data_IF_407745410286
#
_entry.id   IF_407745410286
#
_cell.length_a   1.000
_cell.length_b   1.000
_cell.length_c   1.000
_cell.angle_alpha   90.00
_cell.angle_beta   90.00
_cell.angle_gamma   90.00
#
_symmetry.space_group_name_H-M   'P 1'
#
loop_
_entity.id
_entity.type
_entity.pdbx_description
1 polymer ?
#
# COMPACT_ATOMS: atom_id res chain seq x y z
N UNK A 1 6.98 -16.42 14.85
CA UNK A 1 7.32 -16.74 13.58
C UNK A 1 8.46 -15.52 13.14
N UNK A 2 9.24 -16.07 12.02
CA UNK A 2 10.34 -14.96 11.50
C UNK A 2 9.89 -14.71 9.93
N UNK A 3 9.47 -13.52 9.93
CA UNK A 3 9.97 -12.85 8.65
C UNK A 3 10.97 -12.98 7.27
N UNK A 4 10.42 -13.62 6.52
CA UNK A 4 11.17 -14.09 5.60
C UNK A 4 12.17 -13.21 5.11
N UNK A 5 11.66 -12.06 4.97
CA UNK A 5 11.94 -10.50 4.36
C UNK A 5 13.12 -9.77 5.36
N UNK A 6 12.50 -9.96 6.24
CA UNK A 6 13.81 -9.07 7.35
C UNK A 6 14.30 -9.27 8.57
N UNK A 7 14.15 -10.73 9.00
CA UNK A 7 13.86 -11.44 9.74
C UNK A 7 13.86 -11.33 11.23
N UNK A 8 12.81 -10.03 11.53
CA UNK A 8 11.69 -9.89 12.31
C UNK A 8 10.94 -10.88 12.77
N UNK A 9 10.72 -10.99 14.38
CA UNK A 9 9.52 -11.75 15.14
C UNK A 9 8.12 -11.16 14.41
N UNK A 10 7.25 -12.12 14.11
CA UNK A 10 6.15 -12.18 13.41
C UNK A 10 5.00 -12.63 14.10
N UNK A 11 3.56 -12.36 14.60
CA UNK A 11 2.81 -12.87 14.68
C UNK A 11 2.56 -14.19 13.94
N UNK A 12 1.80 -14.92 14.38
CA UNK A 12 1.70 -16.08 13.13
C UNK A 12 0.06 -15.69 12.97
N UNK A 13 0.18 -15.89 11.61
CA UNK A 13 -1.50 -15.52 10.81
C UNK A 13 -1.22 -14.14 10.11
N UNK A 14 -0.20 -13.15 10.96
CA UNK A 14 -0.37 -11.75 9.78
C UNK A 14 -0.27 -11.89 8.69
N UNK A 15 -0.83 -10.96 8.05
CA UNK A 15 -0.91 -11.18 6.35
C UNK A 15 0.30 -10.49 5.77
N UNK A 16 0.95 -9.41 6.81
CA UNK A 16 2.03 -8.70 6.54
C UNK A 16 2.78 -8.46 8.06
N UNK A 17 4.41 -7.90 7.53
CA UNK A 17 5.17 -7.69 8.38
C UNK A 17 5.04 -6.43 8.74
N UNK A 18 4.39 -6.25 10.07
CA UNK A 18 4.60 -5.02 10.68
C UNK A 18 5.69 -4.14 10.69
N UNK A 19 7.08 -4.33 10.54
CA UNK A 19 8.46 -4.02 10.45
C UNK A 19 8.96 -3.36 9.44
N UNK A 20 8.80 -4.02 8.00
CA UNK A 20 9.09 -3.75 6.75
C UNK A 20 7.83 -3.72 5.71
N UNK A 21 7.07 -3.79 5.99
CA UNK A 21 5.46 -4.31 5.12
C UNK A 21 5.54 -5.28 4.11
N UNK A 22 6.28 -6.52 4.38
CA UNK A 22 6.28 -7.28 3.63
C UNK A 22 5.05 -8.56 3.63
N UNK A 23 4.41 -8.71 3.14
CA UNK A 23 2.92 -9.60 2.75
C UNK A 23 3.58 -10.97 3.22
N UNK A 24 2.95 -11.62 4.00
CA UNK A 24 3.18 -13.10 4.79
C UNK A 24 1.94 -13.92 4.83
N UNK A 25 2.47 -15.07 4.04
CA UNK A 25 1.06 -15.83 3.98
C UNK A 25 0.42 -15.64 2.54
N UNK A 26 1.00 -15.20 1.27
CA UNK A 26 0.74 -15.20 0.43
C UNK A 26 0.14 -16.39 -0.62
N UNK A 27 -0.81 -17.08 0.24
CA UNK A 27 -1.57 -17.72 -0.91
C UNK A 27 -1.98 -17.36 -2.43
N UNK A 28 -1.47 -17.52 -3.13
CA UNK A 28 -1.58 -16.98 -4.87
C UNK A 28 -2.39 -15.59 -5.31
N UNK A 29 -1.75 -14.86 -5.54
CA UNK A 29 -2.19 -13.50 -5.97
C UNK A 29 -2.36 -13.59 -7.72
N UNK A 30 -3.55 -14.32 -8.12
CA UNK A 30 -4.06 -14.08 -9.58
C UNK A 30 -4.50 -12.70 -9.81
N UNK A 31 -3.50 -11.94 -9.99
CA UNK A 31 -3.42 -10.45 -10.63
C UNK A 31 -3.65 -11.03 -12.00
N UNK A 32 -5.08 -11.03 -12.43
CA UNK A 32 -5.37 -10.82 -13.56
C UNK A 32 -5.12 -9.28 -14.21
N UNK A 33 -3.83 -9.02 -14.64
CA UNK A 33 -3.33 -7.85 -14.86
C UNK A 33 -3.98 -6.48 -16.53
N UNK A 34 -5.09 -7.02 -16.37
CA UNK A 34 -5.62 -6.04 -17.30
C UNK A 34 -6.71 -5.23 -16.57
N UNK A 35 -6.66 -4.04 -16.97
CA UNK A 35 -7.88 -2.91 -15.97
C UNK A 35 -7.34 -2.53 -14.78
N UNK A 36 -6.08 -1.18 -15.08
CA UNK A 36 -5.66 -0.15 -14.52
C UNK A 36 -5.39 0.82 -15.69
N UNK A 37 -5.68 0.76 -16.93
CA UNK A 37 -5.79 1.94 -18.11
C UNK A 37 -6.78 2.22 -18.06
N UNK A 38 -7.63 2.90 -17.22
CA UNK A 38 -8.48 4.47 -17.90
C UNK A 38 -9.03 4.40 -16.63
N UNK A 39 -9.43 5.92 -16.12
CA UNK A 39 -9.49 6.71 -14.87
C UNK A 39 -8.61 6.99 -13.93
N UNK A 40 -8.43 8.16 -13.57
CA UNK A 40 -9.12 10.00 -14.00
C UNK A 40 -7.97 10.72 -13.17
N UNK A 41 -7.03 11.47 -13.97
CA UNK A 41 -7.57 12.21 -14.21
C UNK A 41 -8.10 13.77 -13.27
N UNK A 42 -8.38 13.37 -12.19
CA UNK A 42 -8.67 14.21 -11.22
C UNK A 42 -8.21 14.26 -9.58
N UNK A 43 -6.92 14.54 -9.67
CA UNK A 43 -6.09 15.11 -8.71
C UNK A 43 -6.46 16.52 -8.84
N UNK A 44 -7.10 17.43 -8.28
CA UNK A 44 -7.29 19.08 -8.16
C UNK A 44 -6.10 19.12 -7.31
N UNK A 45 -5.09 19.30 -7.35
CA UNK A 45 -3.85 19.87 -6.69
C UNK A 45 -3.68 20.59 -5.43
N UNK A 46 -4.40 19.94 -4.19
CA UNK A 46 -4.36 21.19 -3.06
C UNK A 46 -3.43 21.89 -2.91
N UNK A 47 -3.45 23.11 -4.25
CA UNK A 47 -2.49 24.50 -4.25
C UNK A 47 -3.70 25.28 -4.13
N UNK A 48 -4.52 25.13 -2.89
CA UNK A 48 -5.52 26.39 -2.72
C UNK A 48 -4.08 27.55 -1.86
N UNK A 49 -4.08 28.57 -2.88
CA UNK A 49 -3.81 29.71 -2.14
C UNK A 49 -4.21 30.12 -0.64
N UNK A 50 -3.58 29.93 0.63
CA UNK A 50 -4.12 30.60 1.43
C UNK A 50 -4.94 31.80 1.60
N UNK A 51 -5.79 32.03 2.23
CA UNK A 51 -7.02 33.27 1.87
C UNK A 51 -6.06 34.48 2.17
N UNK A 52 -6.33 35.11 1.25
CA UNK A 52 -5.55 36.68 1.59
C UNK A 52 -6.94 37.24 2.47
N UNK A 53 -6.83 37.80 3.34
CA UNK A 53 -7.48 38.31 4.42
C UNK A 53 -7.72 39.93 4.36
N UNK A 54 -8.57 40.68 3.91
CA UNK A 54 -9.01 42.10 3.86
C UNK A 54 -9.46 42.47 5.43
#
# INVERSE_FOLDING_TARGET
>A
MYCPNCGKEIEKGSKFCKYCGAKIGGGEINVKEKEIQQARETVPSYDAPMMLLR
#
